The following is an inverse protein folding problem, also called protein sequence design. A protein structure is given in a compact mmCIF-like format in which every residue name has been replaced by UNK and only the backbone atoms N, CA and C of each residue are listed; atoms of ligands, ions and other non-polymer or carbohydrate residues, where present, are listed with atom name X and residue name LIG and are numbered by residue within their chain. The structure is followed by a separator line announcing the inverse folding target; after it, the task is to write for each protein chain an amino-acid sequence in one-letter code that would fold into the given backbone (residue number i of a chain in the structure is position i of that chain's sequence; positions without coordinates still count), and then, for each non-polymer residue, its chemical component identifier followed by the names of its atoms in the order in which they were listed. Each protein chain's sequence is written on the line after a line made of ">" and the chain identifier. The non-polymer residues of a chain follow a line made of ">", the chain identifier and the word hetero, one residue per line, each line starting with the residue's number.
data_IF_729593023852
#
_entry.id   IF_729593023852
#
_cell.length_a   1.000
_cell.length_b   1.000
_cell.length_c   1.000
_cell.angle_alpha   90.00
_cell.angle_beta   90.00
_cell.angle_gamma   90.00
#
_symmetry.space_group_name_H-M   'P 1'
#
loop_
_entity.id
_entity.type
_entity.pdbx_description
1 polymer ?
#
# COMPACT_ATOMS: atom_id res chain seq x y z
N UNK A 1 -11.84 -6.37 -5.90
CA UNK A 1 -10.97 -5.85 -4.82
C UNK A 1 -10.91 -5.29 -3.61
N UNK A 2 -10.74 -5.58 -2.61
CA UNK A 2 -11.31 -5.21 -0.99
C UNK A 2 -9.99 -4.67 -0.68
N UNK A 3 -9.76 -3.32 -0.57
CA UNK A 3 -8.78 -3.42 0.51
C UNK A 3 -9.13 -2.92 1.99
N UNK A 4 -8.72 -3.26 3.22
CA UNK A 4 -8.65 -2.61 4.41
C UNK A 4 -7.74 -2.27 4.98
N UNK A 5 -8.10 -1.17 5.23
CA UNK A 5 -7.05 -0.07 5.97
C UNK A 5 -7.43 -0.22 7.60
N UNK A 6 -6.49 -0.34 8.15
CA UNK A 6 -6.75 -0.07 9.43
C UNK A 6 -6.92 1.47 10.54
N UNK A 7 -7.17 1.23 11.43
CA UNK A 7 -7.28 2.74 11.97
C UNK A 7 -5.59 3.38 12.24
N UNK A 8 -5.34 2.40 12.69
CA UNK A 8 -3.39 2.66 13.23
C UNK A 8 -2.71 2.71 12.12
N UNK A 9 -3.30 2.29 10.82
CA UNK A 9 -2.42 3.00 9.42
C UNK A 9 -2.70 4.04 9.05
N UNK A 10 -4.23 4.34 9.32
CA UNK A 10 -4.81 6.08 8.81
C UNK A 10 -4.11 6.67 9.55
N UNK A 11 -4.12 6.49 11.00
CA UNK A 11 -3.18 7.40 12.14
C UNK A 11 -1.94 7.69 11.33
N UNK A 12 -1.29 6.35 11.63
CA UNK A 12 0.07 7.03 10.92
C UNK A 12 0.49 7.07 10.01
N UNK A 13 -0.31 7.11 8.36
CA UNK A 13 -0.08 8.30 7.34
C UNK A 13 -0.45 9.65 8.00
N UNK A 14 -1.47 9.68 8.65
CA UNK A 14 -1.57 11.16 9.02
C UNK A 14 -0.88 11.84 10.03
N UNK A 15 -0.15 11.24 10.30
CA UNK A 15 1.48 11.65 11.38
C UNK A 15 2.52 11.99 10.54
N UNK A 16 2.37 11.65 8.94
CA UNK A 16 3.81 11.19 8.18
C UNK A 16 3.62 12.75 7.64
N UNK A 17 2.62 13.29 7.11
CA UNK A 17 1.77 14.35 6.12
C UNK A 17 0.97 15.26 6.42
N UNK A 18 1.46 16.45 6.18
CA UNK A 18 0.39 17.48 6.69
C UNK A 18 -0.69 17.96 5.84
N UNK A 19 -0.28 17.45 4.23
CA UNK A 19 -1.47 17.68 3.12
C UNK A 19 -2.69 17.44 3.88
N UNK A 20 -3.70 17.95 3.09
CA UNK A 20 -5.10 17.98 2.98
C UNK A 20 -5.74 17.03 2.76
N UNK A 21 -5.24 15.75 1.54
CA UNK A 21 -5.18 14.92 1.39
C UNK A 21 -4.11 14.00 0.65
N UNK A 22 -4.04 12.90 1.74
CA UNK A 22 -2.87 12.04 1.46
C UNK A 22 -3.26 11.36 0.42
N UNK A 23 -2.11 10.49 -0.95
CA UNK A 23 -2.21 9.59 -1.54
C UNK A 23 -1.13 8.75 -1.64
N UNK A 24 -1.37 7.69 -1.56
CA UNK A 24 -0.46 6.47 -1.31
C UNK A 24 -0.45 5.52 -2.27
N UNK A 25 0.79 4.69 -2.56
CA UNK A 25 0.54 3.91 -3.75
C UNK A 25 0.72 2.38 -2.74
N UNK A 26 0.22 1.69 -2.95
CA UNK A 26 1.09 -0.13 -2.83
C UNK A 26 2.36 -0.39 -4.57
N UNK A 27 2.69 -0.55 -4.23
CA UNK A 27 3.62 -0.63 -5.39
C UNK A 27 4.21 -2.34 -5.13
N UNK A 28 4.03 -2.99 -6.16
CA UNK A 28 4.71 -4.10 -6.62
C UNK A 28 5.79 -4.05 -7.60
N UNK A 29 7.23 -4.31 -7.39
CA UNK A 29 8.01 -4.22 -8.76
C UNK A 29 8.53 -5.26 -9.05
N UNK A 30 8.97 -5.88 -10.18
CA UNK A 30 9.44 -7.27 -10.68
C UNK A 30 10.88 -7.35 -10.30
N UNK A 31 11.58 -7.92 -9.17
CA UNK A 31 13.28 -7.70 -9.22
C UNK A 31 13.69 -8.70 -10.27
N UNK A 32 14.78 -8.62 -10.94
CA UNK A 32 15.17 -9.62 -11.77
C UNK A 32 16.56 -9.66 -11.31
N UNK A 33 16.59 -10.70 -10.34
CA UNK A 33 17.77 -11.59 -10.16
C UNK A 33 17.73 -12.94 -10.57
N UNK A 34 18.64 -13.96 -9.89
CA UNK A 34 18.58 -15.49 -10.41
C UNK A 34 17.28 -15.99 -9.82
N UNK A 35 16.40 -15.69 -9.19
CA UNK A 35 15.24 -15.82 -8.78
C UNK A 35 14.08 -14.87 -9.14
N UNK A 36 13.02 -14.30 -10.37
CA UNK A 36 12.20 -13.68 -9.93
C UNK A 36 10.99 -13.16 -8.57
N UNK A 37 11.29 -12.49 -8.22
CA UNK A 37 10.41 -11.84 -6.81
C UNK A 37 9.77 -10.75 -7.06
N UNK A 38 8.72 -10.20 -6.64
CA UNK A 38 8.04 -9.22 -6.36
C UNK A 38 8.23 -8.46 -4.68
N UNK A 39 9.05 -7.36 -5.48
CA UNK A 39 9.31 -6.46 -3.94
C UNK A 39 8.21 -5.51 -4.18
N UNK A 40 7.02 -5.52 -2.85
CA UNK A 40 6.15 -4.88 -2.52
C UNK A 40 6.57 -3.69 -1.40
N UNK A 41 6.02 -2.01 -2.10
CA UNK A 41 6.58 -1.00 -1.24
C UNK A 41 5.41 -0.16 -1.34
N UNK A 42 5.78 0.77 -0.17
CA UNK A 42 4.79 2.08 0.23
C UNK A 42 5.27 2.92 -0.25
N UNK A 43 4.81 4.24 -1.14
CA UNK A 43 5.34 5.40 -1.63
C UNK A 43 4.25 6.42 -1.89
N UNK A 44 4.48 7.63 -1.58
CA UNK A 44 3.83 9.14 -1.33
C UNK A 44 3.82 9.27 -3.24
N UNK A 45 2.63 9.44 -3.60
CA UNK A 45 2.03 9.69 -5.17
C UNK A 45 0.91 10.51 -5.70
N UNK A 46 0.55 10.56 -7.32
CA UNK A 46 -0.11 11.55 -7.43
C UNK A 46 -0.99 10.77 -7.92
N UNK A 47 -2.03 11.50 -7.76
CA UNK A 47 -3.85 10.97 -7.99
C UNK A 47 -3.98 10.27 -9.69
N UNK A 48 -3.68 9.05 -9.44
CA UNK A 48 -3.81 8.26 -11.56
C UNK A 48 -5.30 7.61 -11.06
N UNK A 49 -6.50 7.88 -11.36
CA UNK A 49 -8.04 7.42 -11.47
C UNK A 49 -8.11 6.02 -11.78
N UNK A 50 -7.69 5.64 -12.04
CA UNK A 50 -7.39 3.94 -12.77
C UNK A 50 -7.29 3.09 -11.66
N UNK A 51 -5.84 3.66 -11.27
CA UNK A 51 -5.40 2.93 -10.19
C UNK A 51 -6.17 3.26 -8.47
N UNK A 52 -6.81 3.89 -8.64
CA UNK A 52 -7.29 4.26 -6.94
C UNK A 52 -8.75 2.90 -6.54
N UNK A 53 -7.86 2.25 -5.32
CA UNK A 53 -8.29 0.61 -5.37
C UNK A 53 -9.00 1.14 -3.28
N UNK A 54 -8.86 2.37 -2.92
CA UNK A 54 -9.17 2.85 -1.50
C UNK A 54 -9.45 4.55 -1.68
N UNK A 55 -10.76 5.31 -1.63
CA UNK A 55 -10.67 6.32 -1.18
C UNK A 55 -11.40 6.64 0.06
N UNK A 56 -11.52 7.80 1.11
CA UNK A 56 -12.31 8.40 2.06
C UNK A 56 -11.72 10.21 1.55
N UNK A 57 -12.48 10.37 2.68
CA UNK A 57 -12.19 12.22 2.62
C UNK A 57 -10.91 12.58 2.42
N UNK A 58 -9.92 11.85 3.17
CA UNK A 58 -7.89 12.61 3.59
C UNK A 58 -7.54 11.51 2.89
N UNK A 59 -7.31 10.41 2.55
CA UNK A 59 -6.70 9.09 1.89
C UNK A 59 -7.43 8.32 1.06
N UNK A 60 -6.27 8.72 -0.06
CA UNK A 60 -6.69 7.88 -1.35
C UNK A 60 -5.53 6.42 -1.58
N UNK A 61 -5.59 5.14 -1.83
CA UNK A 61 -4.65 3.97 -1.67
C UNK A 61 -4.71 3.88 -3.01
N UNK A 62 -3.78 3.55 -3.95
CA UNK A 62 -3.41 3.36 -5.17
C UNK A 62 -2.69 2.11 -5.75
N UNK A 63 -3.05 1.60 -6.94
CA UNK A 63 -2.22 0.34 -7.20
C UNK A 63 -2.53 0.27 -8.71
N UNK A 64 -1.49 -0.27 -9.47
CA UNK A 64 -1.28 -0.43 -10.49
C UNK A 64 -1.97 -1.71 -10.82
N UNK A 65 -2.28 -1.77 -11.89
CA UNK A 65 -2.82 -3.17 -12.45
C UNK A 65 -1.86 -4.40 -11.81
N UNK A 66 -0.74 -4.39 -12.31
CA UNK A 66 0.48 -5.74 -12.22
C UNK A 66 0.18 -5.73 -10.56
N UNK A 67 -0.07 -4.64 -9.61
CA UNK A 67 -0.13 -4.85 -8.42
C UNK A 67 -1.05 -5.10 -7.88
N UNK A 68 -2.78 -5.15 -8.41
CA UNK A 68 -3.82 -5.48 -8.24
C UNK A 68 -3.34 -6.81 -8.61
N UNK A 69 -2.81 -7.60 -9.46
CA UNK A 69 -3.22 -8.97 -10.15
C UNK A 69 -2.28 -9.96 -9.29
N UNK A 70 -0.97 -9.46 -8.87
CA UNK A 70 -0.20 -9.96 -7.86
C UNK A 70 -0.81 -9.98 -6.13
N UNK A 71 -1.48 -8.95 -5.50
CA UNK A 71 -1.81 -8.81 -4.24
C UNK A 71 -2.96 -9.77 -4.65
N UNK A 72 -4.09 -9.23 -5.31
CA UNK A 72 -5.73 -10.15 -5.70
C UNK A 72 -6.42 -9.58 -4.80
N UNK A 73 -7.65 -10.34 -4.82
CA UNK A 73 -8.48 -9.64 -4.29
C UNK A 73 -8.72 -8.81 -2.64
N UNK A 74 -7.97 -9.09 -1.78
CA UNK A 74 -8.67 -8.83 -0.61
C UNK A 74 -6.87 -8.54 -0.16
N UNK A 75 -6.80 -7.32 0.02
CA UNK A 75 -5.46 -6.79 1.03
C UNK A 75 -5.58 -6.00 1.98
N UNK A 76 -5.16 -5.79 3.22
CA UNK A 76 -4.96 -5.21 4.40
C UNK A 76 -3.68 -4.69 4.83
N UNK A 77 -3.86 -3.18 4.80
CA UNK A 77 -2.85 -2.41 5.32
C UNK A 77 -2.90 -2.07 6.56
N UNK A 78 -1.40 -2.83 7.41
CA UNK A 78 -1.76 -2.13 8.88
C UNK A 78 -0.34 -1.75 9.17
N UNK A 79 -0.60 -0.67 10.64
CA UNK A 79 0.61 -0.03 11.02
C UNK A 79 0.48 -0.81 12.47
N UNK A 80 1.94 -0.98 12.74
CA UNK A 80 2.56 -1.51 14.00
C UNK A 80 3.80 -1.18 14.29
N UNK A 81 4.21 -1.61 16.10
CA UNK A 81 5.13 -0.44 16.10
C UNK A 81 6.53 -0.87 15.25
N UNK A 82 6.79 -2.16 14.21
CA UNK A 82 7.67 -2.12 13.86
C UNK A 82 7.64 -1.36 12.06
N UNK A 83 6.50 -0.90 11.81
CA UNK A 83 5.74 -0.21 10.72
C UNK A 83 4.87 -0.40 10.00
N UNK A 84 4.96 -0.03 8.71
CA UNK A 84 3.33 -0.94 8.30
C UNK A 84 3.56 -1.95 7.51
N UNK A 85 2.46 -2.67 7.28
CA UNK A 85 2.81 -4.63 7.11
C UNK A 85 1.24 -4.13 5.87
N UNK A 86 1.45 -5.20 4.62
CA UNK A 86 0.78 -5.63 3.40
C UNK A 86 0.40 -7.19 3.99
N UNK A 87 -0.82 -7.38 4.26
CA UNK A 87 -1.06 -8.88 4.13
C UNK A 87 -2.22 -8.93 3.36
N UNK A 88 -2.28 -10.49 2.59
CA UNK A 88 -3.55 -10.76 1.79
C UNK A 88 -4.15 -12.45 2.42
N UNK A 89 -5.18 -12.82 2.45
CA UNK A 89 -5.92 -13.91 3.40
C UNK A 89 -4.91 -14.77 3.56
N UNK A 90 -3.70 -15.01 2.23
CA UNK A 90 -2.82 -16.44 2.02
C UNK A 90 -1.77 -16.32 2.54
N UNK A 91 -1.09 -14.89 3.09
CA UNK A 91 -0.09 -14.13 3.58
C UNK A 91 0.23 -13.01 4.21
N UNK A 92 1.47 -13.13 4.26
CA UNK A 92 2.10 -11.57 5.01
C UNK A 92 3.21 -11.12 3.69
N UNK A 93 2.89 -10.02 2.98
CA UNK A 93 4.05 -9.90 1.71
C UNK A 93 4.69 -9.32 1.86
N UNK A 94 4.54 -8.29 2.84
CA UNK A 94 6.06 -7.47 3.51
C UNK A 94 5.23 -7.02 5.32
N UNK A 95 6.44 -6.36 6.03
CA UNK A 95 6.27 -5.96 7.21
C UNK A 95 7.47 -4.86 7.32
N UNK A 96 7.13 -4.11 8.65
CA UNK A 96 8.27 -3.23 8.74
C UNK A 96 8.41 -1.90 7.33
N UNK A 97 7.55 -1.41 7.23
CA UNK A 97 7.83 -1.28 5.72
C UNK A 97 7.31 0.66 6.34
N UNK A 98 8.52 1.60 5.89
CA UNK A 98 7.94 2.94 5.46
C UNK A 98 7.52 3.64 4.35
N UNK A 99 6.84 4.51 4.56
CA UNK A 99 6.58 5.19 3.38
C UNK A 99 7.21 6.06 2.61
N UNK A 100 7.88 5.77 1.31
CA UNK A 100 9.08 5.84 0.55
C UNK A 100 8.26 7.99 0.08
N UNK A 101 9.45 8.50 0.03
CA UNK A 101 9.35 9.95 -1.62
C UNK A 101 9.61 9.38 -2.53
#
# INVERSE_FOLDING_TARGET
>A
MNIRITDEAKAAIHRLEREDKKIIRIRGTMTNSCSIFVDVDLIWDTYVADDVVYEDADLIVQMDTFTKDYTGDTVKLDYKTTGFSITTPSETLVYGLSIKK
#
